data_IF_850089414279
#
_entry.id   IF_850089414279
#
_cell.length_a   1.000
_cell.length_b   1.000
_cell.length_c   1.000
_cell.angle_alpha   90.00
_cell.angle_beta   90.00
_cell.angle_gamma   90.00
#
_symmetry.space_group_name_H-M   'P 1'
#
loop_
_entity.id
_entity.type
_entity.pdbx_description
1 polymer ?
#
# COMPACT_ATOMS: atom_id res chain seq x y z
N UNK A 1 7.62 7.30 -46.14
CA UNK A 1 8.21 7.12 -45.08
C UNK A 1 7.40 8.25 -44.38
N UNK A 2 6.92 8.40 -43.34
CA UNK A 2 6.07 9.37 -42.46
C UNK A 2 7.56 10.21 -41.69
N UNK A 3 7.35 11.32 -41.90
CA UNK A 3 8.49 12.05 -41.94
C UNK A 3 7.63 11.70 -39.85
N UNK A 4 8.52 11.43 -38.64
CA UNK A 4 8.13 11.25 -37.57
C UNK A 4 8.58 12.97 -37.10
N UNK A 5 7.31 13.48 -36.76
CA UNK A 5 7.22 14.66 -36.39
C UNK A 5 8.26 14.65 -34.79
N UNK A 6 9.09 15.31 -34.66
CA UNK A 6 10.46 15.91 -33.28
C UNK A 6 9.18 15.51 -32.16
N UNK A 7 9.25 14.84 -31.49
CA UNK A 7 8.53 14.10 -30.38
C UNK A 7 9.62 15.15 -29.01
N UNK A 8 8.99 15.90 -28.18
CA UNK A 8 9.61 16.90 -27.12
C UNK A 8 10.77 16.32 -26.67
N UNK A 9 11.83 17.03 -26.48
CA UNK A 9 12.85 16.46 -25.73
C UNK A 9 13.29 16.02 -25.07
N UNK A 10 12.26 16.21 -24.00
CA UNK A 10 11.47 15.67 -22.92
C UNK A 10 10.99 14.09 -23.10
N UNK A 11 10.09 14.09 -23.78
CA UNK A 11 9.76 12.74 -24.39
C UNK A 11 11.07 11.45 -24.77
N UNK A 12 12.05 12.26 -25.49
CA UNK A 12 13.04 11.79 -26.19
C UNK A 12 14.38 11.53 -24.80
N UNK A 13 14.08 11.89 -24.06
CA UNK A 13 14.81 11.67 -22.96
C UNK A 13 14.55 11.04 -21.78
N UNK A 14 13.36 9.92 -21.83
CA UNK A 14 12.71 9.61 -21.29
C UNK A 14 13.57 8.64 -20.39
N UNK A 15 14.68 7.83 -20.30
CA UNK A 15 15.55 7.17 -19.56
C UNK A 15 16.16 7.53 -19.22
N UNK A 16 16.95 8.90 -19.94
CA UNK A 16 17.77 10.45 -18.33
C UNK A 16 17.17 10.29 -17.63
N UNK A 17 15.75 10.57 -17.51
CA UNK A 17 14.80 10.69 -16.26
C UNK A 17 14.70 9.51 -14.64
N UNK A 18 14.74 8.32 -15.95
CA UNK A 18 14.68 7.10 -14.95
C UNK A 18 15.99 7.06 -14.25
N UNK A 19 17.11 7.56 -15.23
CA UNK A 19 18.59 7.11 -14.78
C UNK A 19 18.50 8.13 -13.50
N UNK A 20 18.46 9.29 -13.57
CA UNK A 20 18.08 10.51 -12.56
C UNK A 20 17.91 9.73 -11.42
N UNK A 21 16.25 8.89 -11.35
CA UNK A 21 15.75 8.52 -10.51
C UNK A 21 15.94 6.93 -10.27
N UNK A 22 17.65 6.82 -10.00
CA UNK A 22 18.02 5.66 -9.99
C UNK A 22 17.53 4.88 -8.41
N UNK A 23 17.37 3.68 -7.97
CA UNK A 23 16.84 3.23 -7.13
C UNK A 23 18.21 3.25 -6.00
N UNK A 24 18.27 4.91 -5.92
CA UNK A 24 19.74 4.84 -4.86
C UNK A 24 19.36 4.61 -3.45
N UNK A 25 20.23 3.90 -2.65
CA UNK A 25 20.47 3.05 -1.47
C UNK A 25 20.21 1.48 -1.25
N UNK A 26 20.44 1.21 -0.31
CA UNK A 26 20.37 -0.57 0.21
C UNK A 26 19.22 -0.42 1.10
N UNK A 27 18.19 -1.09 0.64
CA UNK A 27 16.80 -1.00 1.36
C UNK A 27 16.85 -2.15 2.13
N UNK A 28 17.40 -1.90 3.29
CA UNK A 28 17.65 -3.29 4.00
C UNK A 28 16.28 -3.75 4.63
N UNK A 29 15.77 -5.14 4.58
CA UNK A 29 14.92 -5.61 5.59
C UNK A 29 15.06 -5.12 6.79
N UNK A 30 13.77 -4.80 7.51
CA UNK A 30 14.57 -4.46 9.11
C UNK A 30 15.01 -5.74 9.17
N UNK A 31 15.89 -5.55 10.05
CA UNK A 31 16.61 -6.74 10.86
C UNK A 31 16.15 -6.51 12.26
N UNK A 32 15.19 -7.73 12.73
CA UNK A 32 14.84 -7.56 13.86
C UNK A 32 15.76 -7.58 14.82
N UNK A 33 16.22 -6.77 16.38
CA UNK A 33 17.56 -7.58 17.13
C UNK A 33 16.79 -8.32 18.01
N UNK A 34 16.15 -9.36 17.68
CA UNK A 34 15.70 -10.64 18.45
C UNK A 34 17.22 -11.48 17.92
N UNK A 35 18.75 -11.65 18.69
CA UNK A 35 19.05 -12.95 18.48
C UNK A 35 18.48 -14.06 18.78
N UNK A 36 18.17 -15.29 18.01
CA UNK A 36 18.41 -16.64 17.51
C UNK A 36 19.58 -16.37 18.21
N UNK A 37 19.41 -17.32 19.45
CA UNK A 37 21.64 -17.85 19.93
C UNK A 37 21.64 -18.87 18.41
N UNK A 38 22.61 -18.33 18.15
CA UNK A 38 23.82 -19.47 17.08
C UNK A 38 24.11 -20.26 17.66
N UNK A 39 23.82 -21.75 17.55
CA UNK A 39 24.12 -22.57 18.24
C UNK A 39 23.19 -23.85 18.44
N UNK A 40 21.84 -23.53 18.18
CA UNK A 40 20.85 -24.55 18.22
C UNK A 40 20.10 -25.14 17.09
N UNK A 41 20.39 -25.08 15.65
CA UNK A 41 20.07 -24.91 14.46
C UNK A 41 21.15 -25.15 13.39
N UNK A 42 21.21 -26.84 13.29
CA UNK A 42 22.05 -27.37 12.98
C UNK A 42 21.17 -27.47 11.24
N UNK A 43 20.66 -26.58 11.13
CA UNK A 43 20.06 -26.00 9.90
C UNK A 43 21.40 -25.70 8.45
N UNK A 44 21.39 -26.88 7.72
CA UNK A 44 22.49 -26.74 6.40
C UNK A 44 22.04 -25.83 5.34
N UNK A 45 22.54 -24.59 5.14
CA UNK A 45 22.27 -23.85 4.15
C UNK A 45 21.36 -23.69 2.57
N UNK A 46 22.11 -25.35 2.35
CA UNK A 46 20.93 -25.63 1.54
C UNK A 46 19.69 -26.38 1.55
N UNK A 47 19.05 -26.37 2.69
CA UNK A 47 17.83 -26.74 3.41
C UNK A 47 16.88 -25.31 3.78
N UNK A 48 17.65 -24.14 3.95
CA UNK A 48 16.92 -23.17 4.11
C UNK A 48 16.94 -22.56 2.76
N UNK A 49 17.17 -22.39 1.44
CA UNK A 49 16.52 -21.97 0.15
C UNK A 49 15.43 -22.51 -0.11
N UNK A 50 14.76 -23.89 0.31
CA UNK A 50 13.36 -24.54 -0.25
C UNK A 50 12.47 -24.01 1.08
N UNK A 51 12.94 -23.15 1.91
CA UNK A 51 11.75 -23.38 3.47
C UNK A 51 10.77 -22.16 2.22
N UNK A 52 9.53 -23.01 2.23
CA UNK A 52 8.28 -21.42 1.90
C UNK A 52 7.59 -20.67 3.27
N UNK A 53 7.57 -19.93 3.26
CA UNK A 53 6.88 -19.22 4.43
C UNK A 53 5.92 -19.47 5.03
N UNK A 54 5.31 -20.13 6.24
CA UNK A 54 5.03 -20.30 7.13
C UNK A 54 3.94 -18.62 6.87
N UNK A 55 2.78 -18.84 6.55
CA UNK A 55 1.53 -18.12 6.61
C UNK A 55 1.08 -17.83 8.09
N UNK A 56 1.23 -17.01 8.97
CA UNK A 56 0.82 -16.61 10.37
C UNK A 56 -1.05 -16.77 10.11
N UNK A 57 -1.78 -17.93 10.72
CA UNK A 57 -3.40 -18.22 10.89
C UNK A 57 -3.49 -17.37 11.86
N UNK A 58 -4.01 -16.79 12.10
CA UNK A 58 -5.12 -16.22 12.89
C UNK A 58 -6.67 -16.53 13.22
N UNK A 59 -6.81 -17.75 14.13
CA UNK A 59 -8.06 -18.01 14.56
C UNK A 59 -8.53 -17.27 15.90
N UNK A 60 -9.31 -16.20 15.52
CA UNK A 60 -9.53 -15.32 15.78
C UNK A 60 -11.70 -14.93 15.54
N UNK A 61 -12.44 -15.06 16.47
CA UNK A 61 -13.94 -14.68 16.29
C UNK A 61 -13.73 -13.04 16.63
N UNK A 62 -14.84 -12.46 15.75
CA UNK A 62 -15.12 -11.02 15.41
C UNK A 62 -15.19 -10.73 16.94
N UNK A 63 -14.63 -9.59 17.15
CA UNK A 63 -14.79 -8.95 18.51
C UNK A 63 -16.34 -8.90 18.87
N UNK A 64 -17.48 -8.06 17.78
CA UNK A 64 -19.08 -8.40 17.82
C UNK A 64 -19.47 -9.83 17.74
N UNK A 65 -18.89 -10.61 17.39
CA UNK A 65 -19.57 -12.25 18.08
C UNK A 65 -18.99 -12.46 19.68
N UNK A 66 -18.00 -12.25 20.06
CA UNK A 66 -17.56 -11.87 21.07
C UNK A 66 -18.76 -11.16 22.36
N UNK A 67 -18.68 -10.11 22.18
CA UNK A 67 -19.36 -9.16 22.69
C UNK A 67 -21.19 -9.85 22.75
N UNK A 68 -21.62 -10.67 21.59
CA UNK A 68 -22.94 -10.20 21.49
C UNK A 68 -22.92 -12.13 22.29
N UNK A 69 -22.39 -13.05 22.40
CA UNK A 69 -22.17 -13.83 23.25
C UNK A 69 -21.97 -14.19 24.48
N UNK A 70 -21.02 -12.96 25.28
CA UNK A 70 -20.75 -12.70 26.30
C UNK A 70 -22.48 -12.07 26.91
N UNK A 71 -22.89 -11.24 25.73
CA UNK A 71 -23.96 -10.43 26.64
C UNK A 71 -25.33 -11.66 27.33
N UNK A 72 -25.24 -12.54 26.20
CA UNK A 72 -26.76 -13.30 26.75
C UNK A 72 -26.16 -14.38 28.00
N UNK A 73 -25.08 -14.64 28.55
CA UNK A 73 -25.43 -14.89 29.88
C UNK A 73 -25.01 -16.27 30.46
N UNK A 74 -25.57 -16.91 28.73
CA UNK A 74 -25.46 -18.91 28.53
C UNK A 74 -24.01 -19.34 28.85
N UNK A 75 -23.76 -20.06 29.40
CA UNK A 75 -22.62 -20.19 29.56
C UNK A 75 -22.87 -21.72 30.64
N UNK A 76 -22.31 -22.81 29.30
CA UNK A 76 -22.52 -24.31 29.71
C UNK A 76 -21.12 -24.49 30.35
N UNK A 77 -20.89 -25.59 31.04
CA UNK A 77 -19.50 -25.84 32.11
C UNK A 77 -19.68 -27.63 32.09
N UNK A 78 -18.50 -28.15 31.93
CA UNK A 78 -18.73 -28.99 31.79
C UNK A 78 -18.32 -29.72 33.89
N UNK A 79 -18.15 -31.02 33.93
CA UNK A 79 -18.62 -31.46 35.14
C UNK A 79 -16.96 -30.97 36.68
N UNK A 80 -16.14 -30.59 35.49
CA UNK A 80 -15.01 -30.43 36.07
C UNK A 80 -14.73 -29.00 36.02
N UNK A 81 -15.50 -28.17 35.80
CA UNK A 81 -16.09 -26.55 35.84
C UNK A 81 -15.26 -25.57 34.75
N UNK A 82 -14.79 -26.34 33.40
CA UNK A 82 -14.15 -26.02 32.18
C UNK A 82 -15.61 -25.28 31.28
N UNK A 83 -15.52 -24.33 30.76
CA UNK A 83 -16.41 -23.78 30.55
C UNK A 83 -16.65 -24.63 29.05
N UNK A 84 -17.55 -25.40 28.66
CA UNK A 84 -17.51 -25.48 26.47
C UNK A 84 -18.33 -24.51 25.56
N UNK A 85 -19.27 -23.69 26.30
CA UNK A 85 -19.90 -22.70 25.28
C UNK A 85 -20.31 -21.50 26.12
N UNK A 86 -19.93 -20.64 25.30
CA UNK A 86 -20.59 -19.24 25.75
C UNK A 86 -21.25 -18.89 24.46
N UNK A 87 -22.74 -18.81 24.63
CA UNK A 87 -23.85 -18.50 23.79
C UNK A 87 -22.94 -19.57 22.45
N UNK A 88 -22.94 -18.99 21.21
CA UNK A 88 -22.83 -19.35 20.07
C UNK A 88 -21.21 -20.15 19.78
N UNK A 89 -20.17 -19.64 21.07
CA UNK A 89 -18.93 -19.90 20.95
C UNK A 89 -18.77 -21.29 21.67
N UNK A 90 -18.12 -22.24 20.78
CA UNK A 90 -17.63 -23.18 21.46
C UNK A 90 -15.99 -23.33 21.63
N UNK A 91 -15.81 -24.28 23.26
CA UNK A 91 -14.01 -24.79 23.61
C UNK A 91 -14.09 -26.06 23.87
N UNK A 92 -13.03 -26.36 23.73
CA UNK A 92 -12.24 -27.62 23.52
C UNK A 92 -12.36 -28.44 25.41
N UNK A 93 -12.96 -28.89 25.84
CA UNK A 93 -12.85 -29.51 26.59
C UNK A 93 -11.37 -30.36 27.19
N UNK A 94 -10.65 -30.21 25.75
CA UNK A 94 -8.89 -31.37 25.95
C UNK A 94 -9.44 -32.28 25.30
N UNK A 95 -10.35 -32.72 24.82
CA UNK A 95 -10.52 -34.22 24.38
C UNK A 95 -11.34 -34.11 22.59
N UNK A 96 -11.39 -32.93 22.36
CA UNK A 96 -11.95 -32.87 20.78
C UNK A 96 -10.62 -32.73 19.81
N UNK A 97 -10.79 -33.10 18.91
CA UNK A 97 -9.82 -32.73 17.34
C UNK A 97 -10.63 -32.17 16.46
N UNK A 98 -9.72 -31.05 15.67
CA UNK A 98 -9.93 -30.30 14.68
C UNK A 98 -8.94 -30.45 13.70
N UNK A 99 -9.55 -30.56 12.03
CA UNK A 99 -9.23 -30.80 10.95
C UNK A 99 -7.99 -29.40 11.23
N UNK A 100 -6.81 -30.00 10.52
CA UNK A 100 -5.66 -28.87 11.03
C UNK A 100 -4.71 -28.85 9.73
N UNK A 101 -4.06 -28.53 9.25
CA UNK A 101 -2.82 -29.26 8.28
C UNK A 101 -1.52 -29.44 9.02
N UNK A 102 -0.71 -30.44 8.74
CA UNK A 102 0.64 -30.46 9.32
C UNK A 102 1.29 -30.85 8.25
N UNK A 103 3.03 -30.78 8.48
CA UNK A 103 3.90 -31.14 7.49
C UNK A 103 3.87 -32.48 7.60
N UNK A 104 4.45 -33.15 6.46
CA UNK A 104 4.50 -34.84 6.35
C UNK A 104 5.97 -34.82 6.63
N UNK A 105 6.78 -35.72 6.90
CA UNK A 105 8.29 -36.14 6.74
C UNK A 105 9.02 -35.73 5.06
N UNK A 106 7.82 -35.92 3.86
CA UNK A 106 8.19 -34.85 2.98
C UNK A 106 8.21 -33.83 2.82
N UNK A 107 7.59 -32.44 3.76
CA UNK A 107 7.36 -31.40 3.66
C UNK A 107 5.79 -30.98 2.85
N UNK A 108 4.98 -32.04 1.76
CA UNK A 108 3.82 -32.33 1.95
C UNK A 108 2.59 -31.77 2.97
N UNK A 109 2.12 -30.27 2.78
CA UNK A 109 0.69 -30.54 3.87
C UNK A 109 -0.26 -31.41 3.95
N UNK A 110 -0.10 -32.25 4.99
CA UNK A 110 -1.00 -33.50 5.29
C UNK A 110 -2.22 -32.80 6.04
N UNK A 111 -3.04 -33.03 5.94
CA UNK A 111 -4.55 -32.87 6.49
C UNK A 111 -4.71 -34.15 7.57
N UNK A 112 -4.52 -33.39 8.86
CA UNK A 112 -4.50 -34.38 10.00
C UNK A 112 -5.37 -33.82 11.08
N UNK A 113 -6.26 -34.78 11.78
CA UNK A 113 -7.07 -34.27 13.12
C UNK A 113 -6.26 -34.21 14.13
N UNK A 114 -5.96 -32.83 14.82
CA UNK A 114 -4.99 -32.62 15.80
C UNK A 114 -6.19 -32.31 17.16
N UNK A 115 -5.62 -32.57 18.07
CA UNK A 115 -6.17 -32.42 19.21
C UNK A 115 -6.05 -31.13 19.82
N UNK A 116 -6.95 -30.46 20.03
CA UNK A 116 -7.16 -29.43 20.76
C UNK A 116 -7.22 -29.36 22.53
N UNK A 117 -5.86 -28.36 22.63
CA UNK A 117 -5.66 -28.04 24.23
C UNK A 117 -7.21 -27.29 25.00
N UNK A 118 -7.21 -28.08 26.06
CA UNK A 118 -8.45 -27.60 26.94
C UNK A 118 -8.68 -26.08 26.74
N UNK A 119 -9.69 -25.42 26.72
CA UNK A 119 -10.07 -24.34 26.75
C UNK A 119 -9.78 -23.67 25.26
N UNK A 120 -9.13 -24.45 24.06
CA UNK A 120 -8.64 -23.96 22.53
C UNK A 120 -10.21 -23.51 21.89
N UNK A 121 -10.65 -22.85 21.57
CA UNK A 121 -11.62 -22.49 20.56
C UNK A 121 -12.11 -22.99 19.54
N UNK A 122 -13.01 -23.38 19.31
CA UNK A 122 -13.74 -24.82 18.43
C UNK A 122 -14.58 -24.08 17.54
N UNK A 123 -14.57 -24.86 16.19
CA UNK A 123 -15.61 -24.34 15.06
C UNK A 123 -14.95 -22.93 14.37
N UNK A 124 -13.52 -22.78 14.39
CA UNK A 124 -13.10 -21.07 13.89
C UNK A 124 -13.05 -21.42 12.51
N UNK A 125 -13.30 -20.88 11.36
CA UNK A 125 -12.93 -20.46 10.24
C UNK A 125 -11.31 -19.84 9.77
N UNK A 126 -10.52 -20.63 9.47
CA UNK A 126 -9.23 -19.78 8.98
C UNK A 126 -9.61 -19.08 8.06
N UNK A 127 -9.10 -17.77 8.55
CA UNK A 127 -8.82 -16.47 8.10
C UNK A 127 -7.26 -16.28 7.62
N UNK A 128 -6.89 -17.04 6.41
CA UNK A 128 -5.96 -15.61 6.21
C UNK A 128 -5.54 -14.87 6.82
N UNK A 129 -4.12 -14.53 7.92
CA UNK A 129 -3.54 -13.09 8.14
C UNK A 129 -3.60 -12.17 7.05
N UNK A 130 -4.58 -11.17 6.56
CA UNK A 130 -4.04 -10.46 5.97
C UNK A 130 -2.61 -9.33 5.78
N UNK A 131 -1.82 -9.57 5.55
CA UNK A 131 -0.68 -9.16 5.05
C UNK A 131 -1.03 -7.60 5.78
N UNK A 132 -0.55 -7.18 6.85
CA UNK A 132 -1.37 -5.34 7.81
C UNK A 132 -0.87 -4.68 6.34
N UNK A 133 -2.19 -4.50 5.98
CA UNK A 133 -1.99 -3.51 4.74
C UNK A 133 -3.19 -4.11 3.71
N UNK A 134 -4.03 -5.32 4.04
CA UNK A 134 -4.95 -5.49 2.92
C UNK A 134 -5.80 -4.92 2.76
N UNK A 135 -6.59 -4.76 1.83
CA UNK A 135 -7.72 -3.59 1.72
C UNK A 135 -9.10 -3.96 2.32
N UNK A 136 -10.00 -2.71 2.43
CA UNK A 136 -11.14 -3.09 3.30
C UNK A 136 -11.91 -3.67 2.94
N UNK A 137 -12.38 -4.68 3.91
CA UNK A 137 -13.72 -5.72 3.83
C UNK A 137 -14.82 -4.58 3.68
N UNK A 138 -15.72 -4.95 2.39
CA UNK A 138 -16.85 -4.49 2.32
C UNK A 138 -17.96 -4.52 3.73
N UNK A 139 -17.94 -5.78 4.15
CA UNK A 139 -18.24 -6.07 5.53
C UNK A 139 -17.96 -6.01 6.96
N UNK A 140 -16.68 -5.34 7.05
CA UNK A 140 -16.24 -4.94 8.16
C UNK A 140 -16.57 -3.01 8.18
N UNK A 141 -16.34 -2.48 6.78
CA UNK A 141 -17.04 -0.90 6.41
C UNK A 141 -18.31 -1.22 7.18
N UNK A 142 -19.22 -1.46 6.62
CA UNK A 142 -20.95 -1.88 7.06
C UNK A 142 -20.89 -1.84 8.08
N UNK A 143 -20.11 -2.30 9.25
CA UNK A 143 -20.29 -2.82 10.34
C UNK A 143 -19.76 -1.89 11.53
N UNK A 144 -18.30 -1.06 11.10
CA UNK A 144 -18.01 0.11 10.87
C UNK A 144 -19.15 1.28 11.36
N UNK A 145 -19.81 1.52 9.79
CA UNK A 145 -20.45 2.70 9.54
C UNK A 145 -22.14 2.64 10.47
N UNK A 146 -22.36 1.24 10.66
CA UNK A 146 -23.40 0.96 11.85
C UNK A 146 -22.89 1.79 13.12
N UNK A 147 -22.11 1.21 13.18
CA UNK A 147 -21.68 1.68 14.96
C UNK A 147 -21.61 2.98 14.84
N UNK A 148 -21.23 4.06 14.06
CA UNK A 148 -21.14 5.51 14.08
C UNK A 148 -22.96 5.78 13.38
N UNK A 149 -23.56 4.99 13.58
CA UNK A 149 -25.24 5.29 13.16
C UNK A 149 -25.88 5.05 14.47
N UNK A 150 -25.56 4.07 15.29
CA UNK A 150 -26.29 3.92 16.46
C UNK A 150 -25.82 4.73 17.52
N UNK A 151 -24.23 5.06 17.18
CA UNK A 151 -23.42 5.53 18.76
C UNK A 151 -24.29 7.32 18.35
N UNK A 152 -24.34 7.82 17.02
CA UNK A 152 -25.02 9.28 16.84
C UNK A 152 -26.46 9.49 16.72
N UNK A 153 -26.71 8.14 16.14
CA UNK A 153 -28.42 8.37 16.54
C UNK A 153 -29.01 8.90 15.28
N UNK A 154 -28.13 8.37 14.00
CA UNK A 154 -28.38 9.34 12.47
C UNK A 154 -28.67 8.19 11.96
N UNK A 155 -29.62 9.00 10.35
CA UNK A 155 -29.80 7.87 9.46
C UNK A 155 -28.48 7.23 8.75
N UNK A 156 -28.88 6.30 7.56
CA UNK A 156 -28.03 5.21 7.64
C UNK A 156 -26.97 6.05 6.90
N UNK A 157 -25.29 5.79 6.67
CA UNK A 157 -24.38 5.89 6.25
C UNK A 157 -24.88 6.11 5.11
N UNK A 158 -24.56 7.09 3.72
CA UNK A 158 -24.64 6.64 2.14
C UNK A 158 -23.22 7.52 1.60
N UNK A 159 -22.39 6.65 1.44
CA UNK A 159 -21.36 7.32 0.41
C UNK A 159 -22.11 7.68 -0.82
N UNK A 160 -21.63 8.98 -1.31
CA UNK A 160 -21.84 9.92 -2.59
C UNK A 160 -20.61 9.68 -3.41
N UNK A 161 -20.49 9.18 -4.43
CA UNK A 161 -19.33 9.45 -5.37
C UNK A 161 -19.03 10.92 -5.50
N UNK A 162 -17.98 11.57 -5.17
CA UNK A 162 -17.47 12.75 -5.97
C UNK A 162 -18.40 13.04 -7.21
N UNK A 163 -19.17 13.82 -7.99
CA UNK A 163 -19.29 14.52 -9.25
C UNK A 163 -18.38 14.96 -9.77
N UNK A 164 -18.27 15.74 -11.01
CA UNK A 164 -17.50 16.91 -11.45
C UNK A 164 -17.68 18.01 -10.62
N UNK A 165 -16.44 17.78 -10.09
CA UNK A 165 -16.42 19.37 -9.67
C UNK A 165 -16.90 20.85 -10.65
N UNK A 166 -18.16 21.80 -10.56
CA UNK A 166 -18.37 22.57 -11.37
C UNK A 166 -17.43 24.02 -11.13
N UNK A 167 -16.49 24.21 -11.98
CA UNK A 167 -15.70 25.71 -11.70
C UNK A 167 -16.45 26.51 -11.16
N UNK A 168 -16.94 27.45 -10.01
CA UNK A 168 -17.27 28.44 -10.14
C UNK A 168 -16.76 29.54 -10.41
N UNK A 169 -17.47 30.59 -10.78
CA UNK A 169 -16.84 32.26 -10.77
C UNK A 169 -16.00 32.32 -8.91
N UNK A 170 -14.52 32.55 -8.91
CA UNK A 170 -14.31 33.06 -7.74
C UNK A 170 -14.44 34.04 -7.28
N UNK A 171 -14.91 34.21 -6.24
CA UNK A 171 -14.64 35.71 -5.56
C UNK A 171 -14.21 36.32 -4.76
N UNK A 172 -13.79 37.23 -4.52
CA UNK A 172 -12.56 38.01 -3.28
C UNK A 172 -13.85 37.81 -1.82
N UNK A 173 -13.23 38.36 -1.12
CA UNK A 173 -13.58 38.43 0.46
C UNK A 173 -14.61 39.66 0.16
N UNK A 174 -14.35 40.28 -0.16
CA UNK A 174 -14.93 41.84 -0.47
C UNK A 174 -16.39 41.74 -1.54
N UNK A 175 -16.07 40.97 -2.35
CA UNK A 175 -17.18 41.38 -3.51
C UNK A 175 -18.40 39.98 -3.28
N UNK A 176 -17.75 38.76 -2.37
CA UNK A 176 -18.88 38.08 -1.76
C UNK A 176 -19.74 38.63 -0.66
N UNK A 177 -18.71 39.84 0.33
CA UNK A 177 -19.88 40.41 1.84
C UNK A 177 -20.92 41.07 0.84
N UNK A 178 -20.44 42.14 -0.40
CA UNK A 178 -21.16 43.01 -1.46
C UNK A 178 -22.67 42.20 -1.32
N UNK A 179 -22.13 40.90 -2.25
CA UNK A 179 -23.16 40.00 -3.03
C UNK A 179 -23.77 39.80 -1.83
N UNK A 180 -23.39 39.36 -0.34
CA UNK A 180 -24.56 38.75 0.35
C UNK A 180 -25.45 39.53 1.13
N UNK A 181 -24.47 40.98 1.01
CA UNK A 181 -24.99 42.20 1.17
C UNK A 181 -26.40 42.80 0.87
N UNK A 182 -26.09 43.06 -0.63
CA UNK A 182 -27.01 43.11 -1.67
C UNK A 182 -28.73 42.02 -1.68
N UNK A 183 -28.30 40.95 -1.29
CA UNK A 183 -29.17 39.41 -1.29
C UNK A 183 -29.92 39.66 -0.45
N UNK A 184 -29.67 40.32 0.98
CA UNK A 184 -29.96 40.31 2.21
C UNK A 184 -30.83 41.56 2.20
N UNK A 185 -30.45 42.40 1.41
CA UNK A 185 -31.55 43.88 1.29
C UNK A 185 -32.58 43.93 0.37
N UNK A 186 -32.74 42.59 -0.96
CA UNK A 186 -33.77 42.19 -1.68
C UNK A 186 -34.11 41.38 -1.11
N UNK A 187 -33.89 40.59 0.05
CA UNK A 187 -34.63 39.74 0.34
C UNK A 187 -35.82 39.40 1.65
N UNK A 188 -36.86 39.57 1.83
CA UNK A 188 -37.61 39.07 2.90
C UNK A 188 -38.01 38.21 3.62
N UNK A 189 -36.69 37.64 4.88
CA UNK A 189 -36.54 37.25 6.02
C UNK A 189 -37.36 36.43 6.07
N UNK A 190 -38.78 37.29 6.39
CA UNK A 190 -39.97 36.58 7.52
C UNK A 190 -40.38 35.48 6.13
N UNK A 191 -40.42 35.45 4.56
CA UNK A 191 -40.77 34.68 4.52
C UNK A 191 -40.28 32.93 3.88
N UNK A 192 -38.82 33.50 4.35
CA UNK A 192 -37.61 31.99 4.34
C UNK A 192 -37.61 31.27 5.25
N UNK A 193 -38.54 30.51 4.45
CA UNK A 193 -38.49 28.55 4.86
C UNK A 193 -36.95 28.21 4.75
N UNK A 194 -36.55 27.63 6.35
CA UNK A 194 -35.58 26.84 6.66
C UNK A 194 -35.82 25.45 6.43
N UNK A 195 -35.40 24.48 5.66
CA UNK A 195 -35.62 23.30 5.83
C UNK A 195 -34.69 22.85 6.61
N UNK A 196 -34.82 22.31 8.15
CA UNK A 196 -34.16 21.10 8.58
C UNK A 196 -34.20 20.04 8.15
N UNK A 197 -32.69 19.67 7.62
CA UNK A 197 -32.68 18.18 7.36
C UNK A 197 -32.25 17.38 8.58
N UNK A 198 -32.80 16.13 8.61
CA UNK A 198 -32.71 15.09 9.48
C UNK A 198 -31.33 14.75 9.77
N UNK A 199 -30.83 14.50 11.11
CA UNK A 199 -29.55 14.14 11.46
C UNK A 199 -29.03 12.74 10.64
N UNK A 200 -27.38 12.87 9.73
CA UNK A 200 -27.05 12.00 9.32
C UNK A 200 -25.54 12.00 9.52
N UNK A 201 -25.09 11.11 8.32
CA UNK A 201 -23.67 10.84 8.72
C UNK A 201 -22.88 11.75 7.61
N UNK A 202 -21.37 12.28 7.36
CA UNK A 202 -20.63 12.92 6.04
C UNK A 202 -20.42 12.15 5.07
N UNK A 203 -21.62 12.14 3.91
CA UNK A 203 -21.54 11.07 3.13
C UNK A 203 -20.31 11.24 2.03
N UNK A 204 -19.18 11.63 2.23
CA UNK A 204 -18.26 12.11 1.24
C UNK A 204 -16.57 11.18 1.05
N UNK A 205 -17.15 9.86 2.46
CA UNK A 205 -15.64 8.77 2.11
C UNK A 205 -16.82 7.36 2.34
N UNK A 206 -16.09 6.23 1.72
CA UNK A 206 -17.01 5.04 1.93
C UNK A 206 -17.13 4.60 3.65
N UNK A 207 -16.24 4.95 4.31
CA UNK A 207 -16.17 5.01 5.54
C UNK A 207 -16.44 6.38 6.46
N UNK A 208 -17.70 6.12 7.16
CA UNK A 208 -17.39 7.54 8.39
C UNK A 208 -16.43 7.95 9.05
N UNK A 209 -16.08 6.67 9.80
CA UNK A 209 -14.94 6.87 10.74
C UNK A 209 -13.52 7.75 10.00
N UNK A 210 -13.59 7.99 8.60
CA UNK A 210 -12.56 9.10 7.78
C UNK A 210 -13.05 10.18 8.33
N UNK A 211 -14.10 10.80 8.68
CA UNK A 211 -14.71 12.21 8.61
C UNK A 211 -13.82 12.38 10.23
N UNK A 212 -13.62 11.34 11.35
CA UNK A 212 -13.36 11.51 12.55
C UNK A 212 -12.08 11.24 12.81
N UNK A 213 -10.46 12.55 12.64
CA UNK A 213 -9.40 12.21 12.62
C UNK A 213 -8.80 11.83 14.09
N UNK A 214 -9.74 12.13 15.51
CA UNK A 214 -9.77 11.50 16.27
C UNK A 214 -9.78 10.02 16.57
N UNK A 215 -10.38 9.37 16.10
CA UNK A 215 -10.92 7.98 16.34
C UNK A 215 -10.78 7.12 15.14
N UNK A 216 -9.56 7.98 14.31
CA UNK A 216 -8.50 6.68 13.28
C UNK A 216 -7.43 6.42 14.23
N UNK A 217 -7.24 5.32 14.71
CA UNK A 217 -6.27 4.87 14.77
C UNK A 217 -5.06 4.96 13.60
N UNK A 218 -4.18 6.13 13.42
CA UNK A 218 -3.36 6.11 12.55
C UNK A 218 -1.88 5.65 12.90
N UNK A 219 -1.24 5.36 12.72
CA UNK A 219 0.27 4.97 12.78
C UNK A 219 0.68 6.33 13.33
N UNK A 220 1.17 6.61 14.39
CA UNK A 220 1.69 7.53 14.93
C UNK A 220 3.04 7.64 13.84
N UNK A 221 3.11 8.89 13.71
CA UNK A 221 5.01 9.28 12.61
C UNK A 221 5.13 9.21 11.82
N UNK A 222 5.20 7.16 12.00
CA UNK A 222 6.09 6.78 11.08
C UNK A 222 5.02 6.37 9.74
N UNK A 223 5.26 6.70 8.90
CA UNK A 223 4.65 6.21 7.62
C UNK A 223 4.46 4.88 7.68
N UNK A 224 2.66 4.34 7.18
CA UNK A 224 2.84 2.45 7.69
C UNK A 224 3.84 2.08 6.61
N UNK A 225 4.94 1.12 7.43
CA UNK A 225 5.87 0.83 6.91
C UNK A 225 5.57 0.42 5.40
N UNK A 226 6.34 0.32 4.16
CA UNK A 226 6.44 -0.10 2.95
C UNK A 226 6.53 -1.41 3.19
N UNK A 227 5.13 -1.80 2.33
CA UNK A 227 4.69 -3.26 2.58
C UNK A 227 6.18 -3.97 1.75
N UNK A 228 6.00 -5.63 2.32
CA UNK A 228 7.47 -6.10 1.93
C UNK A 228 7.34 -6.61 0.30
N UNK A 229 6.21 -6.53 -0.37
CA UNK A 229 6.00 -6.71 -1.74
C UNK A 229 6.71 -5.82 -2.00
N UNK A 230 6.13 -4.31 -1.55
CA UNK A 230 7.29 -3.14 -2.45
C UNK A 230 8.66 -3.29 -1.85
N UNK A 231 8.61 -3.44 -1.03
CA UNK A 231 10.36 -3.79 -0.84
C UNK A 231 11.29 -4.85 -1.42
N UNK A 232 10.60 -6.15 -1.74
CA UNK A 232 11.40 -7.10 -2.58
C UNK A 232 10.95 -6.25 -3.85
N UNK A 233 9.88 -5.79 -4.44
CA UNK A 233 9.49 -5.68 -5.74
C UNK A 233 11.38 -4.66 -6.02
N UNK A 234 11.44 -3.45 -5.09
CA UNK A 234 12.08 -2.70 -5.47
C UNK A 234 13.66 -3.17 -5.41
N UNK A 235 13.69 -4.14 -4.55
CA UNK A 235 15.79 -5.04 -4.43
C UNK A 235 15.12 -5.64 -6.02
N UNK A 236 14.22 -6.22 -6.20
CA UNK A 236 14.27 -6.81 -7.89
C UNK A 236 14.63 -5.92 -9.18
N UNK A 237 13.82 -4.59 -9.11
CA UNK A 237 13.96 -3.59 -10.00
C UNK A 237 15.29 -2.80 -9.76
N UNK A 238 15.99 -2.88 -8.51
CA UNK A 238 17.29 -2.59 -8.07
C UNK A 238 18.14 -3.65 -8.79
N UNK A 239 18.13 -4.83 -9.12
CA UNK A 239 19.13 -5.99 -9.19
C UNK A 239 19.16 -5.88 -11.31
N UNK A 240 17.69 -5.80 -11.50
CA UNK A 240 18.17 -5.36 -12.68
C UNK A 240 18.49 -4.33 -13.29
N UNK A 241 18.30 -3.14 -12.59
CA UNK A 241 18.37 -2.04 -12.83
C UNK A 241 20.27 -1.81 -13.27
N UNK A 242 20.80 -2.75 -11.85
CA UNK A 242 22.29 -2.82 -12.00
C UNK A 242 22.97 -3.67 -13.29
N UNK A 243 22.15 -5.03 -13.36
CA UNK A 243 22.19 -5.76 -14.43
C UNK A 243 22.11 -4.64 -16.16
N UNK A 244 21.18 -3.65 -16.06
CA UNK A 244 21.08 -3.13 -17.23
C UNK A 244 22.37 -2.25 -17.40
N UNK A 245 22.61 -1.56 -16.37
CA UNK A 245 23.96 -0.56 -15.93
C UNK A 245 24.88 -1.48 -16.59
N UNK A 246 25.48 -2.74 -16.01
CA UNK A 246 27.00 -3.24 -16.13
C UNK A 246 26.86 -3.13 -17.84
N UNK A 247 25.34 -3.61 -18.45
CA UNK A 247 25.72 -3.88 -20.25
C UNK A 247 26.07 -2.25 -20.67
N UNK A 248 25.51 -1.71 -20.40
CA UNK A 248 25.86 -0.27 -21.13
C UNK A 248 27.67 -0.37 -20.83
N UNK A 249 28.03 0.51 -21.77
CA UNK A 249 29.44 0.93 -22.18
C UNK A 249 29.93 2.02 -21.14
N UNK A 250 30.79 1.82 -20.38
CA UNK A 250 31.69 2.72 -19.89
C UNK A 250 31.39 4.12 -20.41
N UNK A 251 31.73 4.38 -21.78
CA UNK A 251 31.37 6.00 -22.10
C UNK A 251 30.20 5.92 -22.41
N UNK A 252 29.29 5.71 -22.70
CA UNK A 252 27.93 5.87 -22.56
C UNK A 252 27.24 5.83 -20.91
N UNK A 253 28.10 5.06 -20.03
CA UNK A 253 27.49 5.81 -18.42
C UNK A 253 28.28 6.84 -18.09
N UNK A 254 29.35 7.30 -18.19
CA UNK A 254 30.45 8.91 -18.37
C UNK A 254 29.46 9.70 -18.99
N UNK A 255 29.05 9.76 -20.13
CA UNK A 255 27.63 10.71 -20.73
C UNK A 255 26.83 10.75 -19.86
N UNK A 256 25.91 9.64 -19.46
CA UNK A 256 24.63 9.72 -18.96
C UNK A 256 24.96 10.33 -17.60
N UNK A 257 25.97 10.68 -16.31
CA UNK A 257 26.74 10.66 -15.34
C UNK A 257 27.27 12.51 -15.58
N UNK A 258 27.90 12.73 -16.73
CA UNK A 258 28.24 14.05 -17.02
C UNK A 258 26.86 14.90 -17.00
N UNK A 259 25.98 14.21 -18.06
CA UNK A 259 24.99 14.85 -18.38
C UNK A 259 23.66 15.08 -17.07
N UNK A 260 24.04 15.03 -15.68
CA UNK A 260 23.44 15.17 -14.96
C UNK A 260 23.60 16.52 -14.22
N UNK A 261 25.17 17.03 -14.27
CA UNK A 261 25.45 17.97 -13.63
C UNK A 261 25.71 18.88 -14.76
N UNK A 262 26.37 18.45 -15.91
CA UNK A 262 26.75 19.37 -17.19
C UNK A 262 25.75 20.74 -16.96
N UNK A 263 26.06 21.89 -17.45
CA UNK A 263 25.46 23.05 -17.63
C UNK A 263 25.04 22.85 -19.28
N UNK A 264 25.87 22.56 -20.55
CA UNK A 264 25.99 22.45 -21.62
C UNK A 264 25.97 21.11 -22.33
N UNK A 265 25.88 20.85 -23.73
CA UNK A 265 26.13 19.98 -24.47
C UNK A 265 27.25 19.77 -24.61
N UNK A 266 28.45 20.92 -24.22
CA UNK A 266 29.87 20.56 -25.11
C UNK A 266 30.61 20.07 -23.83
N UNK A 267 30.11 19.60 -22.54
CA UNK A 267 30.85 19.17 -22.06
C UNK A 267 30.26 17.53 -21.63
N UNK A 268 29.15 17.20 -22.32
CA UNK A 268 28.34 15.67 -22.45
C UNK A 268 28.92 15.16 -23.75
N UNK A 269 29.73 16.40 -24.62
CA UNK A 269 30.35 15.77 -25.87
C UNK A 269 31.91 15.52 -25.37
N UNK A 270 32.69 15.73 -24.78
CA UNK A 270 33.82 16.04 -24.58
C UNK A 270 33.91 14.73 -23.32
N UNK A 271 32.83 14.48 -22.19
CA UNK A 271 32.49 13.01 -21.73
C UNK A 271 32.43 11.74 -22.20
N UNK A 272 32.06 12.15 -23.64
CA UNK A 272 31.85 11.08 -24.55
C UNK A 272 33.05 11.19 -25.47
N UNK A 273 34.11 11.53 -25.33
CA UNK A 273 35.84 11.77 -25.80
C UNK A 273 35.57 12.65 -27.33
N UNK A 274 34.69 13.28 -27.58
CA UNK A 274 34.96 14.21 -28.68
C UNK A 274 35.48 15.19 -28.23
N UNK A 275 36.38 15.68 -29.48
CA UNK A 275 36.79 17.11 -29.52
C UNK A 275 35.81 18.50 -29.07
N UNK A 276 36.36 19.28 -28.41
CA UNK A 276 35.37 20.19 -27.91
C UNK A 276 34.71 21.51 -29.42
N UNK A 277 35.33 21.12 -30.35
CA UNK A 277 35.05 21.90 -31.70
C UNK A 277 33.57 21.15 -32.34
N UNK A 278 33.99 19.38 -32.50
CA UNK A 278 32.63 18.81 -32.51
C UNK A 278 32.02 18.65 -31.93
N UNK A 279 32.11 18.99 -30.40
CA UNK A 279 30.98 18.55 -29.47
C UNK A 279 30.34 19.60 -29.72
N UNK A 280 30.52 20.83 -30.01
CA UNK A 280 29.78 22.57 -29.71
C UNK A 280 29.72 22.46 -31.19
N UNK A 281 30.10 22.50 -32.37
CA UNK A 281 29.66 23.03 -33.28
C UNK A 281 28.98 21.98 -34.46
N UNK A 282 28.67 20.98 -34.05
CA UNK A 282 28.50 19.73 -35.22
C UNK A 282 27.07 19.01 -34.25
N UNK A 283 26.49 19.50 -32.83
CA UNK A 283 26.03 19.03 -32.09
C UNK A 283 26.34 17.71 -31.83
N UNK A 284 27.51 17.07 -31.47
CA UNK A 284 28.30 16.40 -31.56
C UNK A 284 27.94 15.51 -29.81
N UNK A 285 28.03 16.49 -28.60
CA UNK A 285 27.56 16.56 -27.26
C UNK A 285 25.95 15.85 -27.42
N UNK A 286 24.87 16.54 -28.34
CA UNK A 286 23.39 16.27 -28.07
C UNK A 286 23.45 14.72 -29.03
N UNK A 287 23.79 14.13 -29.76
CA UNK A 287 24.20 13.58 -30.50
C UNK A 287 24.22 11.84 -29.39
N UNK A 288 25.56 12.12 -28.86
CA UNK A 288 25.98 11.61 -27.67
C UNK A 288 25.02 10.98 -26.60
N UNK A 289 24.34 12.35 -25.95
CA UNK A 289 23.42 12.54 -25.39
C UNK A 289 21.92 11.29 -25.78
N UNK A 290 21.78 11.33 -26.95
CA UNK A 290 20.68 11.17 -27.16
C UNK A 290 20.65 9.48 -27.61
N UNK A 291 22.22 9.12 -28.21
CA UNK A 291 22.75 7.74 -28.44
C UNK A 291 22.77 7.08 -26.92
N UNK A 292 23.76 7.65 -26.39
CA UNK A 292 23.43 7.24 -24.49
C UNK A 292 21.74 6.88 -24.07
N UNK A 293 21.16 8.03 -24.25
CA UNK A 293 19.74 7.56 -23.61
C UNK A 293 18.93 6.02 -24.55
N UNK A 294 19.19 6.07 -25.69
CA UNK A 294 18.88 4.95 -26.99
C UNK A 294 19.38 3.61 -26.30
N UNK A 295 20.82 3.67 -25.82
CA UNK A 295 21.01 2.15 -25.37
C UNK A 295 20.94 1.92 -23.74
N UNK A 296 20.36 3.17 -23.16
CA UNK A 296 19.85 2.30 -21.75
C UNK A 296 18.43 1.90 -21.75
N UNK A 297 17.54 2.68 -22.94
CA UNK A 297 16.16 2.38 -22.82
C UNK A 297 16.35 0.77 -23.21
N UNK A 298 17.16 0.93 -24.67
CA UNK A 298 17.58 -1.01 -25.11
C UNK A 298 17.91 -1.78 -23.96
N UNK A 299 18.96 -1.36 -23.15
CA UNK A 299 19.18 -2.00 -22.06
C UNK A 299 18.00 -2.63 -20.74
N UNK A 300 17.33 -1.39 -20.12
CA UNK A 300 16.29 -1.60 -19.48
C UNK A 300 14.93 -2.24 -20.15
N UNK A 301 14.78 -2.06 -21.54
CA UNK A 301 13.86 -3.07 -21.81
C UNK A 301 14.17 -4.64 -22.42
N UNK A 302 15.56 -4.73 -21.80
CA UNK A 302 15.93 -6.43 -22.02
C UNK A 302 15.81 -7.09 -20.95
N UNK A 303 16.04 -6.36 -19.87
CA UNK A 303 15.87 -6.95 -18.47
C UNK A 303 14.55 -6.84 -17.94
N UNK A 304 13.71 -5.82 -18.49
CA UNK A 304 12.28 -5.88 -17.78
C UNK A 304 11.47 -6.59 -18.70
N UNK A 305 11.85 -7.65 -19.41
CA UNK A 305 11.08 -8.30 -20.62
C UNK A 305 11.00 -9.79 -20.03
#
# INVERSE_FOLDING_TARGET
>A
MKNMRHGSLAEQLKALMTYRNRPEGQREPLQTNWSVAPGANDNDPEEVADMRYERDWRQTPSVQAIMQSVATDDIEKNERGQIIRIGKLRFSDGNQTEVGYVLGIDGEVIQADIRMPAGAMLGMKDKPDRASGGGADPKDTKASNHYFEDMLGTLPHRYIPSGKRRNGTDYSAEESARILAEAYANTDMEKVTYTRYPKGLPCGSPKAADSFLGMRKTTCAGGGDESWEDTLSAMIDRDFWFEALQELKDRDRDVLDTALEAANYTDVGIAAGQSRHYADKRSGGRKALLAANDNLAAAIKKYAA
#
